data_IF_128253657915
#
_entry.id   IF_128253657915
#
_cell.length_a   1.000
_cell.length_b   1.000
_cell.length_c   1.000
_cell.angle_alpha   90.00
_cell.angle_beta   90.00
_cell.angle_gamma   90.00
#
_symmetry.space_group_name_H-M   'P 1'
#
loop_
_entity.id
_entity.type
_entity.pdbx_description
1 polymer ?
#
# COMPACT_ATOMS: atom_id res chain seq x y z
N UNK A 1 7.35 14.43 5.52
CA UNK A 1 6.20 14.34 6.26
C UNK A 1 6.77 13.82 7.76
N UNK A 2 8.04 13.57 8.12
CA UNK A 2 8.45 13.53 9.44
C UNK A 2 9.05 15.29 9.73
N UNK A 3 9.63 15.99 8.64
CA UNK A 3 9.94 17.32 8.89
C UNK A 3 9.11 18.67 8.71
N UNK A 4 7.93 17.74 8.70
CA UNK A 4 6.23 18.57 8.53
C UNK A 4 6.63 19.37 7.06
N UNK A 5 7.24 19.24 6.01
CA UNK A 5 7.43 20.20 5.06
C UNK A 5 6.95 19.68 3.88
N UNK A 6 5.74 18.70 3.72
CA UNK A 6 4.60 18.80 2.89
C UNK A 6 3.63 19.59 2.49
N UNK A 7 3.02 20.28 2.16
CA UNK A 7 1.96 21.05 1.66
C UNK A 7 0.97 20.22 2.21
N UNK A 8 -0.04 20.89 2.90
CA UNK A 8 -1.63 20.53 2.64
C UNK A 8 -2.32 19.90 1.57
N UNK A 9 -2.30 20.52 0.80
CA UNK A 9 -2.81 20.13 -0.73
C UNK A 9 -2.16 19.12 -1.21
N UNK A 10 -1.00 19.18 -1.05
CA UNK A 10 -0.35 17.93 -1.64
C UNK A 10 -0.48 16.33 -1.42
N UNK A 11 -0.15 16.89 0.06
CA UNK A 11 -0.57 15.39 0.71
C UNK A 11 -2.30 14.88 0.14
N UNK A 12 -3.07 15.83 0.90
CA UNK A 12 -4.33 15.32 0.23
C UNK A 12 -4.48 15.17 -1.07
N UNK A 13 -3.98 15.83 -1.90
CA UNK A 13 -3.35 15.11 -3.41
C UNK A 13 -3.34 13.47 -3.50
N UNK A 14 -2.23 13.70 -2.46
CA UNK A 14 -1.50 12.29 -2.41
C UNK A 14 -2.46 11.25 -2.17
N UNK A 15 -3.00 11.12 -0.89
CA UNK A 15 -4.70 10.76 -0.38
C UNK A 15 -4.94 10.12 -1.38
N UNK A 16 -5.39 11.33 -1.75
CA UNK A 16 -6.36 11.08 -2.81
C UNK A 16 -6.15 9.67 -4.07
N UNK A 17 -5.34 9.46 -4.42
CA UNK A 17 -4.46 8.65 -5.06
C UNK A 17 -4.02 7.52 -4.24
N UNK A 18 -4.04 7.42 -3.19
CA UNK A 18 -3.30 5.98 -2.70
C UNK A 18 -4.76 5.83 -2.19
N UNK A 19 -6.29 6.40 -1.92
CA UNK A 19 -7.61 5.24 -2.05
C UNK A 19 -7.76 5.01 -3.14
N UNK A 20 -7.56 5.46 -4.57
CA UNK A 20 -7.50 4.59 -5.56
C UNK A 20 -6.67 3.38 -6.13
N UNK A 21 -5.48 3.49 -5.63
CA UNK A 21 -4.49 2.28 -5.47
C UNK A 21 -5.06 1.27 -4.33
N UNK A 22 -5.43 1.97 -3.18
CA UNK A 22 -5.34 0.71 -2.10
C UNK A 22 -7.01 -0.17 -2.92
N UNK A 23 -7.91 0.66 -3.47
CA UNK A 23 -8.82 -0.12 -4.18
C UNK A 23 -8.06 -1.24 -5.18
N UNK A 24 -7.30 -0.70 -5.88
CA UNK A 24 -6.83 -1.57 -6.91
C UNK A 24 -5.65 -3.01 -6.44
N UNK A 25 -5.11 -2.74 -5.05
CA UNK A 25 -4.39 -3.52 -4.44
C UNK A 25 -5.68 -4.73 -3.66
N UNK A 26 -6.90 -4.44 -3.58
CA UNK A 26 -8.38 -5.09 -2.66
C UNK A 26 -8.37 -6.14 -3.68
N UNK A 27 -8.76 -5.64 -5.22
CA UNK A 27 -8.88 -6.70 -6.46
C UNK A 27 -7.79 -7.01 -7.03
N UNK A 28 -6.71 -6.55 -6.63
CA UNK A 28 -4.97 -8.20 -7.14
C UNK A 28 -5.23 -8.85 -5.62
N UNK A 29 -4.92 -8.54 -4.47
CA UNK A 29 -5.64 -9.59 -3.34
C UNK A 29 -6.27 -10.63 -3.03
N UNK A 30 -6.95 -9.77 -3.39
CA UNK A 30 -8.58 -10.82 -3.69
C UNK A 30 -8.20 -11.81 -4.99
N UNK A 31 -8.01 -11.68 -6.12
CA UNK A 31 -7.73 -12.69 -7.14
C UNK A 31 -6.56 -13.46 -6.24
N UNK A 32 -5.38 -12.89 -6.29
CA UNK A 32 -4.39 -13.55 -5.37
C UNK A 32 -4.86 -14.75 -4.31
N UNK A 33 -5.82 -14.55 -4.00
CA UNK A 33 -6.76 -15.04 -2.55
C UNK A 33 -7.00 -16.25 -3.32
N UNK A 34 -7.64 -15.72 -4.36
CA UNK A 34 -8.72 -17.06 -4.94
C UNK A 34 -7.74 -18.25 -5.92
N UNK A 35 -6.42 -18.51 -5.50
CA UNK A 35 -5.60 -19.08 -6.12
C UNK A 35 -4.92 -19.59 -5.77
N UNK A 36 -4.46 -19.12 -3.94
CA UNK A 36 -3.60 -19.72 -2.92
C UNK A 36 -3.98 -20.59 -2.59
N UNK A 37 -2.77 -21.16 -1.85
CA UNK A 37 -2.76 -22.70 -1.36
C UNK A 37 -2.80 -22.24 0.20
N UNK A 38 -3.35 -23.12 0.71
CA UNK A 38 -4.65 -23.47 1.84
C UNK A 38 -3.84 -22.82 2.92
N UNK A 39 -2.38 -22.85 3.27
CA UNK A 39 -1.48 -22.38 4.04
C UNK A 39 -1.44 -20.51 4.17
N UNK A 40 -2.41 -20.40 2.79
CA UNK A 40 -1.54 -18.46 2.60
C UNK A 40 -2.97 -18.05 2.86
N UNK A 41 -4.54 -18.92 2.63
CA UNK A 41 -5.54 -18.28 2.41
C UNK A 41 -6.00 -17.27 3.90
N UNK A 42 -5.65 -17.54 4.89
CA UNK A 42 -6.32 -16.81 5.93
C UNK A 42 -5.19 -15.53 6.35
N UNK A 43 -3.99 -15.39 5.78
CA UNK A 43 -3.22 -14.13 5.83
C UNK A 43 -4.20 -13.08 4.73
N UNK A 44 -4.01 -13.62 2.87
CA UNK A 44 -4.44 -13.36 2.56
C UNK A 44 -5.93 -12.64 2.43
N UNK A 45 -7.03 -13.16 3.41
CA UNK A 45 -8.35 -13.15 3.75
C UNK A 45 -8.33 -11.99 4.43
N UNK A 46 -7.73 -12.16 5.64
CA UNK A 46 -7.90 -11.11 6.78
C UNK A 46 -7.00 -9.63 6.19
N UNK A 47 -6.13 -9.85 5.19
CA UNK A 47 -5.89 -8.64 4.08
C UNK A 47 -7.08 -7.93 3.70
N UNK A 48 -7.83 -8.92 2.74
CA UNK A 48 -8.81 -8.36 2.43
C UNK A 48 -9.96 -7.26 2.91
N UNK A 49 -9.76 -7.92 4.23
CA UNK A 49 -10.90 -7.20 4.90
C UNK A 49 -10.40 -6.06 5.62
N UNK A 50 -9.06 -6.37 5.99
CA UNK A 50 -8.40 -4.77 6.47
C UNK A 50 -8.39 -4.09 5.29
N UNK A 51 -8.26 -4.07 3.98
CA UNK A 51 -8.09 -3.51 2.81
C UNK A 51 -9.28 -2.54 2.59
N UNK A 52 -10.89 -3.09 2.87
CA UNK A 52 -12.08 -2.52 2.92
C UNK A 52 -12.50 -1.84 4.18
N UNK A 53 -12.07 -2.37 5.26
CA UNK A 53 -12.25 -1.01 6.38
C UNK A 53 -11.03 0.10 6.23
N UNK A 54 -9.91 0.03 5.66
CA UNK A 54 -9.54 1.11 5.03
C UNK A 54 -9.98 1.91 4.05
N UNK A 55 -10.66 1.63 3.14
CA UNK A 55 -11.19 2.26 1.82
C UNK A 55 -12.58 2.65 2.67
N UNK A 56 -13.01 2.15 3.65
CA UNK A 56 -14.22 2.99 4.65
C UNK A 56 -13.37 4.36 5.36
N UNK A 57 -12.47 4.05 5.85
CA UNK A 57 -11.64 5.12 6.21
C UNK A 57 -11.01 6.10 5.45
N UNK A 58 -10.61 5.96 4.13
CA UNK A 58 -10.19 7.01 3.46
C UNK A 58 -11.49 7.91 3.40
N UNK A 59 -12.72 7.14 3.11
CA UNK A 59 -14.04 7.88 2.95
C UNK A 59 -14.39 8.97 4.22
N UNK A 60 -13.72 8.41 5.47
CA UNK A 60 -14.06 9.32 6.51
C UNK A 60 -12.78 10.67 6.35
N UNK A 61 -11.70 9.87 5.99
CA UNK A 61 -10.77 11.19 5.84
C UNK A 61 -10.99 12.21 5.04
N UNK A 62 -11.49 11.52 3.75
CA UNK A 62 -11.45 12.81 2.62
C UNK A 62 -12.44 13.47 2.78
N UNK A 63 -14.20 13.15 3.83
CA UNK A 63 -15.29 13.97 3.70
C UNK A 63 -14.46 14.73 4.90
N UNK A 64 -13.91 14.38 5.92
CA UNK A 64 -13.02 15.31 7.05
C UNK A 64 -12.14 16.72 6.29
N UNK A 65 -11.29 16.10 5.31
CA UNK A 65 -10.49 16.84 5.06
C UNK A 65 -11.08 17.77 3.61
N UNK A 66 -12.16 17.58 3.29
CA UNK A 66 -12.77 18.17 1.79
C UNK A 66 -12.55 17.61 0.47
N UNK A 67 -11.55 16.62 0.89
CA UNK A 67 -10.72 15.57 -0.88
C UNK A 67 -11.85 15.14 -1.25
N UNK A 68 -11.82 15.15 -2.51
CA UNK A 68 -12.39 14.47 -3.81
C UNK A 68 -11.60 13.08 -3.75
N UNK A 69 -12.47 12.30 -3.85
CA UNK A 69 -11.93 10.72 -3.75
C UNK A 69 -12.09 10.29 -5.40
N UNK A 70 -13.11 11.00 -6.21
CA UNK A 70 -13.20 10.90 -7.48
C UNK A 70 -12.45 11.35 -8.50
N UNK A 71 -11.18 11.23 -8.41
CA UNK A 71 -9.72 12.29 -8.89
C UNK A 71 -9.57 11.64 -10.04
N UNK A 72 -8.92 11.78 -11.43
CA UNK A 72 -8.27 10.76 -12.18
C UNK A 72 -7.08 10.40 -11.59
N UNK A 73 -6.70 9.14 -11.72
CA UNK A 73 -5.52 8.67 -11.53
C UNK A 73 -4.19 9.28 -12.18
N UNK A 74 -3.44 9.41 -11.36
CA UNK A 74 -1.75 9.96 -11.76
C UNK A 74 -1.04 9.05 -12.36
N UNK A 75 0.04 9.76 -12.90
CA UNK A 75 1.05 8.63 -13.90
C UNK A 75 1.83 7.73 -12.92
N UNK A 76 1.86 8.09 -11.93
CA UNK A 76 2.97 6.94 -10.85
C UNK A 76 1.28 5.65 -10.39
N UNK A 77 0.17 6.13 -10.12
CA UNK A 77 -0.96 5.35 -9.96
C UNK A 77 -1.27 4.31 -11.03
N UNK A 78 -1.25 4.92 -12.34
CA UNK A 78 -1.22 4.16 -13.50
C UNK A 78 0.08 3.38 -13.65
N UNK A 79 0.54 3.62 -13.43
CA UNK A 79 2.37 2.94 -13.75
C UNK A 79 2.18 1.48 -12.52
N UNK A 80 1.39 1.77 -10.91
CA UNK A 80 1.42 0.82 -10.23
C UNK A 80 0.53 -0.32 -10.40
N UNK A 81 -0.72 0.32 -10.88
CA UNK A 81 -1.88 -0.51 -11.48
C UNK A 81 -1.31 -1.50 -12.41
N UNK A 82 -0.58 -0.90 -12.89
CA UNK A 82 0.14 -1.66 -14.24
C UNK A 82 0.88 -3.22 -14.00
N UNK A 83 1.56 -2.29 -12.86
CA UNK A 83 2.70 -3.72 -12.19
C UNK A 83 1.36 -4.90 -11.13
N UNK A 84 0.35 -4.20 -10.67
CA UNK A 84 -0.65 -5.11 -10.20
C UNK A 84 -1.14 -6.53 -11.38
N UNK A 85 -1.09 -5.78 -12.71
CA UNK A 85 -2.10 -6.39 -13.67
C UNK A 85 -1.26 -7.65 -14.31
N UNK A 86 0.06 -6.89 -14.00
CA UNK A 86 1.13 -8.25 -14.64
C UNK A 86 1.35 -9.40 -13.36
N UNK A 87 1.05 -8.61 -11.87
CA UNK A 87 1.57 -9.79 -11.22
C UNK A 87 0.53 -10.29 -11.05
N UNK A 88 -0.85 -10.49 -11.34
CA UNK A 88 -1.73 -11.58 -11.56
C UNK A 88 -1.26 -12.45 -12.49
N UNK A 89 -0.31 -12.09 -13.50
CA UNK A 89 -0.46 -13.40 -14.50
C UNK A 89 0.78 -14.26 -13.83
N UNK A 90 1.37 -13.51 -12.61
CA UNK A 90 2.63 -14.35 -12.41
C UNK A 90 2.34 -15.05 -11.33
N UNK A 91 3.67 -16.03 -11.38
CA UNK A 91 3.24 -17.48 -10.17
C UNK A 91 3.11 -16.89 -8.94
N UNK A 92 1.92 -17.70 -8.52
CA UNK A 92 1.78 -17.23 -6.89
C UNK A 92 2.73 -16.29 -5.96
N UNK A 93 4.06 -17.75 -5.75
CA UNK A 93 5.31 -17.11 -4.93
C UNK A 93 5.46 -15.73 -5.24
N UNK A 94 5.53 -15.08 -6.51
CA UNK A 94 6.44 -14.00 -7.28
C UNK A 94 4.85 -12.89 -6.86
N UNK A 95 3.78 -13.12 -7.23
CA UNK A 95 3.02 -12.29 -6.72
C UNK A 95 2.83 -12.23 -4.98
N UNK A 96 2.86 -13.03 -4.07
CA UNK A 96 2.75 -12.91 -2.85
C UNK A 96 4.07 -12.26 -2.28
N UNK A 97 5.32 -12.55 -3.09
CA UNK A 97 6.21 -11.80 -2.68
C UNK A 97 6.63 -10.61 -2.74
N UNK A 98 5.98 -10.07 -3.83
CA UNK A 98 5.70 -8.44 -4.18
C UNK A 98 4.65 -8.11 -3.42
N UNK A 99 3.71 -8.48 -3.02
CA UNK A 99 2.77 -7.71 -2.16
C UNK A 99 3.46 -7.81 -0.50
N UNK A 100 3.87 -8.63 -0.47
CA UNK A 100 5.22 -8.48 1.09
C UNK A 100 6.02 -7.63 0.77
N UNK A 101 6.61 -7.22 -0.28
CA UNK A 101 7.78 -6.08 -0.49
C UNK A 101 6.75 -4.82 -0.48
N UNK A 102 5.46 -4.87 -1.41
CA UNK A 102 4.96 -3.76 -1.26
C UNK A 102 4.46 -3.21 -0.03
N UNK A 103 4.06 -4.13 1.19
CA UNK A 103 3.64 -3.43 2.30
C UNK A 103 4.72 -3.55 3.62
N UNK A 104 5.31 -4.11 2.99
CA UNK A 104 6.57 -4.14 3.94
C UNK A 104 7.04 -2.35 4.25
N UNK A 105 7.59 -1.98 2.73
CA UNK A 105 8.29 -0.83 2.49
C UNK A 105 6.99 0.07 2.76
N UNK A 106 5.63 0.28 2.83
CA UNK A 106 4.99 0.82 3.29
C UNK A 106 4.53 0.99 4.75
N UNK A 107 4.47 0.03 5.43
CA UNK A 107 5.27 0.24 6.70
C UNK A 107 5.96 0.83 7.27
N UNK A 108 7.49 0.65 6.45
CA UNK A 108 8.68 1.28 7.05
C UNK A 108 8.76 2.61 6.71
N UNK A 109 8.06 2.65 5.60
CA UNK A 109 8.19 4.51 5.38
C UNK A 109 7.24 5.16 6.15
N UNK A 110 5.82 4.71 6.43
CA UNK A 110 4.95 5.34 7.80
C UNK A 110 6.26 5.36 9.34
N UNK A 111 6.23 4.73 9.27
CA UNK A 111 7.08 4.17 10.86
C UNK A 111 8.51 5.23 10.70
N UNK A 112 8.99 5.27 9.64
CA UNK A 112 10.00 6.42 9.47
C UNK A 112 9.86 7.79 9.60
N UNK A 113 8.72 8.23 9.57
CA UNK A 113 7.74 9.64 9.43
C UNK A 113 7.30 9.32 10.44
N UNK A 114 7.35 8.57 11.90
CA UNK A 114 6.91 8.92 13.15
C UNK A 114 7.98 10.11 14.10
N UNK A 115 7.26 11.26 14.47
CA UNK A 115 7.92 12.52 14.70
C UNK A 115 6.61 13.29 16.07
N UNK A 116 7.29 13.56 17.23
CA UNK A 116 6.33 13.97 17.65
C UNK A 116 5.95 15.64 17.41
N UNK A 117 5.73 15.84 16.69
CA UNK A 117 6.06 17.17 15.80
C UNK A 117 5.01 17.07 14.56
N UNK A 118 4.87 15.59 13.90
CA UNK A 118 4.64 15.44 12.51
C UNK A 118 3.05 16.13 12.65
N UNK A 119 2.76 17.01 11.75
CA UNK A 119 1.24 17.01 11.75
C UNK A 119 0.25 16.23 10.85
N UNK A 120 1.09 14.89 10.58
CA UNK A 120 0.35 13.63 10.01
C UNK A 120 0.01 12.59 11.09
N UNK A 121 0.38 12.99 12.32
CA UNK A 121 0.70 11.85 13.66
C UNK A 121 -0.64 10.71 13.38
N UNK A 122 -1.56 10.99 13.02
CA UNK A 122 -2.90 10.45 12.88
C UNK A 122 -2.82 9.38 12.15
N UNK A 123 -1.93 9.88 10.51
CA UNK A 123 -1.89 8.82 9.53
C UNK A 123 -0.69 7.52 9.99
N UNK A 124 0.51 8.47 10.49
CA UNK A 124 1.60 7.56 11.08
C UNK A 124 0.49 6.32 11.64
N UNK A 125 0.13 6.48 12.85
CA UNK A 125 -0.48 5.71 13.94
C UNK A 125 -1.68 5.16 13.48
N UNK A 126 -2.27 5.42 12.13
CA UNK A 126 -3.18 4.24 11.55
C UNK A 126 -2.47 3.55 10.67
N UNK A 127 -1.47 3.75 10.16
CA UNK A 127 -0.41 2.72 9.38
C UNK A 127 0.73 1.83 9.63
N UNK A 128 0.93 2.24 11.18
CA UNK A 128 1.93 1.31 11.99
C UNK A 128 1.59 1.08 13.13
N UNK A 129 0.33 0.11 12.90
CA UNK A 129 -0.48 -0.52 14.11
C UNK A 129 0.27 -2.05 14.06
N UNK A 130 0.00 -2.56 15.18
CA UNK A 130 0.47 -4.04 15.27
C UNK A 130 -0.13 -4.81 14.99
N UNK A 131 -1.51 -4.71 14.44
CA UNK A 131 -2.14 -5.57 13.98
C UNK A 131 -1.52 -6.03 11.82
N UNK A 132 -1.25 -4.26 11.63
CA UNK A 132 -0.62 -4.11 10.07
C UNK A 132 0.67 -4.65 10.17
N UNK A 133 1.41 -4.46 11.48
CA UNK A 133 2.59 -5.07 11.19
C UNK A 133 2.73 -6.81 11.11
N UNK A 134 1.80 -7.16 11.95
CA UNK A 134 1.27 -8.38 12.16
C UNK A 134 1.10 -9.05 11.04
N UNK A 135 0.15 -8.44 10.27
CA UNK A 135 -0.24 -9.09 8.79
C UNK A 135 1.26 -9.02 7.75
N UNK A 136 2.24 -8.28 7.74
CA UNK A 136 2.82 -7.78 6.79
C UNK A 136 3.92 -8.97 7.33
N UNK A 137 4.37 -9.41 8.93
CA UNK A 137 4.85 -10.76 9.01
C UNK A 137 4.52 -11.72 8.44
N UNK A 138 3.30 -12.00 8.51
CA UNK A 138 2.07 -13.56 7.88
C UNK A 138 2.86 -12.92 6.34
N UNK A 139 2.21 -12.15 5.72
CA UNK A 139 2.94 -12.28 4.19
C UNK A 139 4.95 -13.01 4.00
N UNK A 140 5.29 -12.22 5.05
CA UNK A 140 7.20 -12.46 5.18
C UNK A 140 6.90 -14.03 4.94
N UNK A 141 6.23 -14.51 5.86
CA UNK A 141 6.40 -16.28 6.24
C UNK A 141 5.89 -17.31 4.42
N UNK A 142 5.31 -16.32 3.86
CA UNK A 142 4.76 -16.80 2.18
C UNK A 142 5.76 -16.48 1.14
N UNK A 143 6.67 -15.25 1.30
CA UNK A 143 7.51 -14.77 0.29
C UNK A 143 9.14 -15.29 0.53
N UNK A 144 9.41 -15.62 -1.09
CA UNK A 144 10.51 -15.71 -0.89
C UNK A 144 11.47 -15.04 -1.69
N UNK A 145 12.58 -14.62 -1.27
CA UNK A 145 13.31 -13.31 -1.83
C UNK A 145 14.16 -14.00 -2.66
N UNK A 146 14.59 -15.65 -3.07
CA UNK A 146 15.84 -15.59 -3.88
C UNK A 146 15.61 -15.94 -4.99
N UNK A 147 16.61 -15.04 -6.06
CA UNK A 147 16.48 -14.94 -7.24
C UNK A 147 15.13 -13.73 -7.59
N UNK A 148 14.88 -12.95 -6.69
CA UNK A 148 13.90 -12.29 -7.24
C UNK A 148 14.20 -10.58 -7.23
N UNK A 149 15.67 -10.78 -6.99
CA UNK A 149 15.72 -8.96 -6.99
C UNK A 149 14.91 -8.23 -7.86
N UNK A 150 15.55 -8.51 -9.28
CA UNK A 150 14.72 -7.58 -10.33
C UNK A 150 13.15 -7.53 -10.42
N UNK A 151 12.46 -8.53 -9.09
CA UNK A 151 10.98 -8.18 -8.62
C UNK A 151 10.86 -6.89 -7.72
N UNK A 152 11.76 -7.22 -6.92
CA UNK A 152 11.89 -6.25 -5.42
C UNK A 152 12.45 -4.57 -6.03
N UNK A 153 13.29 -4.92 -7.27
CA UNK A 153 13.67 -3.83 -7.88
C UNK A 153 12.41 -2.89 -8.48
N UNK A 154 11.66 -3.73 -8.82
CA UNK A 154 10.35 -2.98 -9.64
C UNK A 154 9.44 -2.93 -8.99
N UNK A 155 9.04 -3.31 -7.83
CA UNK A 155 8.40 -2.43 -6.88
C UNK A 155 8.50 -1.24 -5.83
N UNK A 156 10.19 -1.57 -5.38
CA UNK A 156 10.58 -0.44 -4.69
C UNK A 156 10.70 0.47 -5.84
N UNK A 157 10.99 0.79 -7.16
CA UNK A 157 10.78 1.38 -8.55
C UNK A 157 9.46 2.38 -8.54
N UNK A 158 8.24 1.87 -8.35
CA UNK A 158 6.98 2.23 -8.51
C UNK A 158 6.34 3.08 -6.48
N UNK A 159 7.22 2.08 -5.61
CA UNK A 159 7.09 2.86 -4.47
C UNK A 159 7.39 3.65 -4.39
N UNK A 160 8.94 3.90 -4.47
CA UNK A 160 9.30 5.60 -4.70
C UNK A 160 9.08 6.55 -5.78
N UNK A 161 8.45 6.34 -6.91
CA UNK A 161 7.49 7.18 -7.91
C UNK A 161 6.28 7.54 -7.24
N UNK A 162 5.97 6.27 -6.26
CA UNK A 162 4.10 6.62 -5.60
C UNK A 162 4.38 7.97 -4.52
N UNK A 163 5.23 7.61 -3.68
CA UNK A 163 6.02 8.73 -2.74
C UNK A 163 6.58 10.23 -3.32
N UNK A 164 6.90 10.38 -4.02
CA UNK A 164 7.73 11.12 -5.24
C UNK A 164 6.38 12.09 -5.32
N UNK A 165 5.30 11.42 -5.70
CA UNK A 165 3.83 12.33 -5.96
C UNK A 165 3.49 13.28 -5.55
N UNK A 166 3.76 13.33 -4.04
CA UNK A 166 3.52 13.61 -3.10
C UNK A 166 4.28 15.29 -2.95
N UNK A 167 5.44 15.52 -3.52
CA UNK A 167 6.09 16.16 -3.60
C UNK A 167 6.09 17.23 -4.79
N UNK A 168 5.18 16.67 -5.70
CA UNK A 168 4.86 17.48 -7.75
C UNK A 168 3.87 18.52 -7.05
#
# INVERSE_FOLDING_TARGET
MREGTIADESFDRWLAQDAIFVADLLSFQARLLARAPRQAQAVLAGGCVAIVAELDWFEVMASQRGIDLGVQPLPATLAYRALLERLDAAPFDAAVTALWVLERVYLLGWASAASSTSPFGEFVEHWTTPAFAEYVDGLGELATLEGRDDLVADVLTHEVAFWDMALA
#
